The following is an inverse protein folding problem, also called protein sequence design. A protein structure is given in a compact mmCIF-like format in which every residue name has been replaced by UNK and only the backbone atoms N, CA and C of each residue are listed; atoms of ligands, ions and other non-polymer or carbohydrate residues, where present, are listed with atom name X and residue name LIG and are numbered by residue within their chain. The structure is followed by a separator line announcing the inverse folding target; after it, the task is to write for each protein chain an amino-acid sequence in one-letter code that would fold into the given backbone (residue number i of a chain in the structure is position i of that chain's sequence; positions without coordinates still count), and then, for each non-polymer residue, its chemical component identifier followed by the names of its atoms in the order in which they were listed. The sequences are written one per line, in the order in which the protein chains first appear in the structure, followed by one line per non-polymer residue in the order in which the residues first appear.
data_IF_622557959059
#
_entry.id   IF_622557959059
#
_cell.length_a   1.000
_cell.length_b   1.000
_cell.length_c   1.000
_cell.angle_alpha   90.00
_cell.angle_beta   90.00
_cell.angle_gamma   90.00
#
_symmetry.space_group_name_H-M   'P 1'
#
loop_
_entity.id
_entity.type
_entity.pdbx_description
1 polymer ?
#
# COMPACT_ATOMS: atom_id res chain seq x y z
N UNK A 1 6.86 12.70 13.57
CA UNK A 1 6.08 12.98 12.53
C UNK A 1 5.57 13.52 11.06
N UNK A 2 6.96 14.06 10.28
CA UNK A 2 6.60 13.75 9.11
C UNK A 2 6.48 12.30 8.35
N UNK A 3 7.39 11.69 8.91
CA UNK A 3 7.19 10.17 8.12
C UNK A 3 5.83 9.77 8.24
N UNK A 4 5.12 9.58 9.24
CA UNK A 4 3.74 9.26 9.83
C UNK A 4 2.87 9.80 8.35
N UNK A 5 2.84 11.35 8.77
CA UNK A 5 2.21 12.22 7.64
C UNK A 5 1.86 11.39 6.27
N UNK A 6 3.67 10.86 5.82
CA UNK A 6 3.86 10.54 4.62
C UNK A 6 3.07 9.36 4.95
N UNK A 7 3.34 8.45 5.54
CA UNK A 7 2.79 7.38 5.65
C UNK A 7 1.29 7.18 5.15
N UNK A 8 0.23 7.84 6.16
CA UNK A 8 -1.18 8.21 6.30
C UNK A 8 -1.46 8.30 4.39
N UNK A 9 -0.42 9.44 4.18
CA UNK A 9 -0.68 9.78 2.34
C UNK A 9 -0.75 8.93 1.57
N UNK A 10 0.47 7.90 1.59
CA UNK A 10 0.55 6.65 0.87
C UNK A 10 -0.77 5.73 1.30
N UNK A 11 -1.01 5.40 2.08
CA UNK A 11 -2.48 4.67 2.51
C UNK A 11 -3.89 5.30 1.78
N UNK A 12 -4.37 6.90 2.13
CA UNK A 12 -4.93 7.17 1.29
C UNK A 12 -4.58 6.60 -0.53
N UNK A 13 -3.77 6.98 -1.08
CA UNK A 13 -3.05 6.45 -2.53
C UNK A 13 -3.47 5.24 -2.50
N UNK A 14 -3.40 4.12 -1.99
CA UNK A 14 -3.82 2.58 -1.90
C UNK A 14 -5.41 2.53 -1.88
N UNK A 15 -5.39 2.84 -0.69
CA UNK A 15 -7.12 3.22 -0.64
C UNK A 15 -8.31 3.29 -2.02
N UNK A 16 -7.52 4.61 -3.27
CA UNK A 16 -8.38 5.08 -4.11
C UNK A 16 -7.77 3.56 -5.08
N UNK A 17 -6.52 2.89 -5.69
CA UNK A 17 -6.40 1.58 -5.94
C UNK A 17 -7.60 0.38 -5.82
N UNK A 18 -7.75 0.72 -4.22
CA UNK A 18 -8.88 -0.39 -3.80
C UNK A 18 -9.92 -0.39 -4.24
N UNK A 19 -10.71 0.74 -4.52
CA UNK A 19 -11.73 1.49 -4.58
C UNK A 19 -11.94 1.20 -6.12
N UNK A 20 -10.79 1.55 -7.06
CA UNK A 20 -10.84 1.00 -8.13
C UNK A 20 -11.31 -0.46 -8.82
N UNK A 21 -10.44 -1.22 -8.14
CA UNK A 21 -10.96 -2.57 -8.72
C UNK A 21 -11.94 -3.06 -8.11
N UNK A 22 -12.55 -2.67 -6.50
CA UNK A 22 -13.77 -2.82 -6.16
C UNK A 22 -14.72 -2.72 -7.37
N UNK A 23 -14.78 -1.47 -7.83
CA UNK A 23 -15.98 -1.02 -8.88
C UNK A 23 -15.85 -2.00 -9.92
N UNK A 24 -14.78 -2.67 -10.64
CA UNK A 24 -14.87 -3.63 -11.86
C UNK A 24 -15.77 -4.75 -11.08
N UNK A 25 -15.44 -5.41 -9.96
CA UNK A 25 -14.84 -6.82 -9.53
C UNK A 25 -16.13 -6.87 -8.61
N UNK A 26 -17.25 -7.62 -9.07
CA UNK A 26 -18.33 -7.67 -8.40
C UNK A 26 -18.52 -9.23 -7.29
N UNK A 27 -17.02 -9.63 -6.69
CA UNK A 27 -16.71 -11.26 -6.40
C UNK A 27 -15.91 -10.82 -5.48
N UNK A 28 -15.51 -9.52 -4.71
CA UNK A 28 -14.13 -9.41 -4.91
C UNK A 28 -13.64 -9.86 -3.16
N UNK A 29 -14.60 -10.27 -2.22
CA UNK A 29 -14.84 -10.34 -0.82
C UNK A 29 -13.47 -10.89 -0.25
N UNK A 30 -13.51 -12.56 -0.82
CA UNK A 30 -12.90 -13.95 -0.48
C UNK A 30 -11.26 -13.44 -1.12
N UNK A 31 -11.19 -12.56 -2.23
CA UNK A 31 -10.15 -12.76 -2.88
C UNK A 31 -8.87 -11.21 -2.24
N UNK A 32 -9.98 -10.19 -2.10
CA UNK A 32 -9.11 -9.27 -1.52
C UNK A 32 -9.05 -9.92 -0.06
N UNK A 33 -9.47 -10.35 0.64
CA UNK A 33 -8.85 -10.69 2.18
C UNK A 33 -7.69 -11.53 2.00
N UNK A 34 -7.78 -12.30 0.88
CA UNK A 34 -6.45 -13.06 0.67
C UNK A 34 -5.02 -12.36 0.40
N UNK A 35 -5.35 -11.72 -0.67
CA UNK A 35 -4.67 -10.40 -0.83
C UNK A 35 -3.73 -9.57 0.09
N UNK A 36 -5.00 -9.13 1.34
CA UNK A 36 -4.82 -8.48 2.18
C UNK A 36 -4.16 -9.06 3.48
N UNK A 37 -4.31 -10.44 3.73
CA UNK A 37 -3.65 -11.28 4.51
C UNK A 37 -1.96 -11.43 3.52
N UNK A 38 -1.96 -11.89 2.83
CA UNK A 38 -0.79 -11.75 1.76
C UNK A 38 0.30 -10.83 2.19
N UNK A 39 -0.12 -9.11 1.43
CA UNK A 39 -0.09 -7.78 1.74
C UNK A 39 0.69 -7.63 3.51
N UNK A 40 -0.27 -8.18 4.34
CA UNK A 40 0.13 -8.16 5.84
C UNK A 40 1.02 -8.77 6.16
N UNK A 41 1.20 -10.43 5.68
CA UNK A 41 2.48 -11.02 6.09
C UNK A 41 3.82 -10.68 5.60
N UNK A 42 3.98 -10.61 3.98
CA UNK A 42 4.48 -10.13 2.89
C UNK A 42 5.25 -8.60 3.26
N UNK A 43 4.82 -7.78 4.30
CA UNK A 43 5.23 -5.95 4.67
C UNK A 43 5.54 -6.13 5.91
N UNK A 44 5.70 -7.13 6.41
CA UNK A 44 6.50 -7.36 8.32
C UNK A 44 5.57 -6.61 9.32
N UNK A 45 4.19 -6.34 8.40
CA UNK A 45 3.25 -6.10 9.66
C UNK A 45 2.93 -7.39 10.78
N UNK A 46 2.76 -8.38 10.67
CA UNK A 46 2.74 -9.51 11.67
C UNK A 46 3.72 -9.81 12.06
N UNK A 47 5.27 -10.01 11.42
CA UNK A 47 6.71 -9.96 12.00
C UNK A 47 7.68 -9.18 11.37
N UNK A 48 8.29 -8.86 12.28
CA UNK A 48 9.48 -7.98 12.39
C UNK A 48 10.53 -8.35 11.28
N UNK A 49 10.82 -7.62 10.18
CA UNK A 49 11.93 -7.79 9.31
C UNK A 49 13.33 -8.17 9.42
N UNK A 50 13.45 -7.85 10.69
CA UNK A 50 14.82 -8.08 11.65
C UNK A 50 14.68 -9.40 11.84
N UNK A 51 13.97 -10.25 11.92
CA UNK A 51 13.99 -11.83 12.41
C UNK A 51 13.46 -12.32 10.94
N UNK A 52 12.61 -12.31 10.08
CA UNK A 52 13.12 -12.37 8.92
C UNK A 52 14.71 -12.68 8.13
N UNK A 53 14.95 -14.67 7.52
CA UNK A 53 15.45 -15.21 6.76
C UNK A 53 15.71 -14.21 5.63
N UNK A 54 17.17 -14.32 5.16
CA UNK A 54 17.72 -13.44 4.31
C UNK A 54 17.11 -13.06 2.88
N UNK A 55 16.86 -14.47 2.21
CA UNK A 55 15.64 -13.71 0.99
C UNK A 55 14.51 -13.44 0.88
N UNK A 56 13.60 -13.42 2.33
CA UNK A 56 12.34 -12.89 2.78
C UNK A 56 12.34 -11.84 2.63
N UNK A 57 13.53 -11.11 2.98
CA UNK A 57 13.86 -9.33 3.74
C UNK A 57 13.87 -8.68 2.33
N UNK A 58 14.53 -9.30 1.54
CA UNK A 58 14.90 -8.45 0.17
C UNK A 58 13.13 -8.14 -0.53
N UNK A 59 12.40 -9.34 -0.84
CA UNK A 59 10.89 -9.56 -1.03
C UNK A 59 10.45 -8.40 -0.24
N UNK A 60 10.31 -7.96 0.66
CA UNK A 60 10.06 -7.07 1.95
C UNK A 60 10.07 -5.83 1.60
N UNK A 61 11.63 -5.69 1.39
CA UNK A 61 11.89 -4.29 1.00
C UNK A 61 11.61 -3.96 -0.51
N UNK A 62 11.62 -4.41 -1.58
CA UNK A 62 10.90 -4.22 -2.67
C UNK A 62 9.52 -3.50 -2.02
N UNK A 63 8.53 -3.73 -1.53
CA UNK A 63 7.49 -3.55 -0.87
C UNK A 63 7.34 -2.25 -0.39
N UNK A 64 6.69 -0.89 -1.27
CA UNK A 64 6.85 0.10 -0.34
C UNK A 64 6.30 0.59 1.05
N UNK A 65 5.04 -0.40 1.19
CA UNK A 65 4.19 -0.80 2.16
C UNK A 65 5.14 -0.88 3.67
N UNK A 66 6.37 -1.46 3.60
CA UNK A 66 7.37 -2.00 4.53
C UNK A 66 7.99 -0.67 4.78
N UNK A 67 8.09 -0.01 4.48
CA UNK A 67 8.71 1.21 4.82
C UNK A 67 7.72 1.96 5.44
N UNK A 68 6.39 2.16 5.13
CA UNK A 68 5.25 3.15 5.90
C UNK A 68 5.18 2.58 6.87
N UNK A 69 5.34 1.13 7.32
CA UNK A 69 4.82 0.03 8.69
C UNK A 69 5.95 0.38 9.68
N UNK A 70 7.33 0.00 8.80
CA UNK A 70 8.52 0.42 9.41
C UNK A 70 8.40 2.12 10.23
N UNK A 71 8.03 3.10 8.91
CA UNK A 71 8.23 4.45 9.81
C UNK A 71 7.20 4.88 10.90
N UNK A 72 5.90 4.29 10.64
CA UNK A 72 5.19 4.09 11.82
C UNK A 72 5.74 3.89 13.41
N UNK A 73 6.43 2.50 13.08
CA UNK A 73 7.01 1.78 14.27
C UNK A 73 8.13 3.03 14.59
N UNK A 74 9.22 3.54 14.18
CA UNK A 74 10.54 4.02 14.33
C UNK A 74 9.75 5.38 14.98
N UNK A 75 8.60 5.64 14.57
CA UNK A 75 8.17 7.32 15.16
C UNK A 75 7.28 6.99 16.20
N UNK A 76 6.49 5.98 16.73
CA UNK A 76 5.58 5.43 17.42
C UNK A 76 6.47 5.00 18.93
N UNK A 77 7.26 3.85 18.52
CA UNK A 77 7.46 3.08 19.05
C UNK A 77 9.09 3.34 19.55
N UNK A 78 9.44 4.00 19.35
CA UNK A 78 10.91 5.22 19.07
C UNK A 78 11.79 3.75 18.78
N UNK A 79 11.78 3.12 18.13
CA UNK A 79 12.48 1.78 17.11
C UNK A 79 13.38 2.33 16.49
N UNK A 80 14.98 2.13 16.33
CA UNK A 80 16.08 2.34 15.88
C UNK A 80 15.07 2.38 13.85
N UNK A 81 14.92 2.93 13.30
CA UNK A 81 14.48 2.82 11.64
C UNK A 81 15.56 1.81 11.14
N UNK A 82 14.90 1.15 9.85
CA UNK A 82 15.49 0.61 9.10
C UNK A 82 16.49 0.58 8.29
N UNK A 83 16.51 2.00 7.80
CA UNK A 83 17.34 3.01 6.88
C UNK A 83 18.17 3.89 7.48
N UNK A 84 18.64 4.53 7.31
CA UNK A 84 18.82 5.97 7.71
C UNK A 84 17.55 7.28 7.53
N UNK A 85 17.10 8.31 7.75
CA UNK A 85 15.78 8.86 7.78
C UNK A 85 15.48 9.50 6.92
N UNK A 86 16.61 10.10 6.14
CA UNK A 86 16.49 10.65 4.86
C UNK A 86 15.85 9.73 3.49
N UNK A 87 16.81 8.51 3.76
CA UNK A 87 16.71 7.50 2.93
C UNK A 87 14.84 6.96 3.04
N UNK A 88 14.66 6.53 4.05
CA UNK A 88 13.15 6.31 4.25
C UNK A 88 12.37 7.30 3.44
N UNK A 89 12.27 8.55 4.28
CA UNK A 89 11.69 9.78 3.22
C UNK A 89 11.60 10.04 2.12
N UNK A 90 12.80 9.49 1.10
CA UNK A 90 12.66 9.05 -0.13
C UNK A 90 11.81 8.28 -0.74
N UNK A 91 12.17 7.01 -0.41
CA UNK A 91 11.28 6.10 -0.31
C UNK A 91 9.74 5.96 -0.11
N UNK A 92 9.58 6.91 0.69
CA UNK A 92 8.22 7.11 1.09
C UNK A 92 7.44 7.81 -0.20
N UNK A 93 8.17 9.07 0.03
CA UNK A 93 7.81 10.56 -1.27
C UNK A 93 7.29 9.46 -2.72
N UNK A 94 8.64 9.04 -3.00
CA UNK A 94 7.82 7.82 -3.90
C UNK A 94 6.93 7.22 -4.11
N UNK A 95 6.98 6.48 -3.41
CA UNK A 95 5.71 5.85 -2.95
C UNK A 95 4.52 6.26 -3.11
N UNK A 96 4.29 7.29 -2.32
CA UNK A 96 3.38 7.73 -2.24
C UNK A 96 2.91 8.52 -3.48
N UNK A 97 3.80 9.08 -4.54
CA UNK A 97 3.43 9.90 -5.98
C UNK A 97 2.89 8.53 -7.00
N UNK A 98 3.84 7.21 -6.74
CA UNK A 98 3.58 6.32 -7.62
C UNK A 98 2.04 5.94 -7.15
N UNK A 99 1.53 5.68 -5.46
CA UNK A 99 0.53 4.96 -5.21
C UNK A 99 -0.89 5.88 -5.85
N UNK A 100 -0.82 7.36 -5.34
CA UNK A 100 -1.91 8.09 -5.78
C UNK A 100 -1.77 8.04 -7.22
N UNK A 101 -0.72 8.38 -8.09
CA UNK A 101 -0.84 8.20 -9.63
C UNK A 101 -1.47 7.35 -10.42
N UNK A 102 -1.22 5.90 -9.80
CA UNK A 102 -2.14 4.36 -10.12
C UNK A 102 -3.00 4.59 -9.64
N UNK A 103 -3.57 4.52 -8.25
CA UNK A 103 -4.80 4.99 -7.77
C UNK A 103 -5.67 5.88 -8.78
N UNK A 104 -5.37 6.80 -9.06
CA UNK A 104 -6.23 8.11 -9.78
C UNK A 104 -6.18 7.16 -11.19
N UNK A 105 -5.16 7.20 -12.08
CA UNK A 105 -5.12 6.48 -13.61
C UNK A 105 -5.91 4.99 -13.40
N UNK A 106 -6.28 4.16 -12.17
CA UNK A 106 -7.26 3.10 -12.20
C UNK A 106 -8.61 3.15 -12.21
N UNK A 107 -8.82 4.37 -11.00
CA UNK A 107 -10.08 4.99 -11.27
C UNK A 107 -10.72 5.19 -12.09
N UNK A 108 -10.09 6.09 -13.19
CA UNK A 108 -10.34 6.78 -14.57
C UNK A 108 -10.71 5.95 -15.43
N UNK A 109 -9.88 4.57 -15.38
CA UNK A 109 -10.07 3.69 -15.85
C UNK A 109 -11.04 2.86 -15.61
N UNK A 110 -11.25 2.67 -15.06
CA UNK A 110 -12.40 1.89 -14.07
C UNK A 110 -14.20 2.12 -14.30
N UNK A 111 -13.89 3.65 -14.08
CA UNK A 111 -15.07 4.52 -14.68
C UNK A 111 -15.50 4.41 -16.05
N UNK A 112 -14.48 4.50 -16.81
CA UNK A 112 -14.72 4.26 -18.55
C UNK A 112 -15.06 3.10 -18.84
N UNK A 113 -15.04 1.87 -18.24
CA UNK A 113 -15.25 1.02 -18.44
C UNK A 113 -16.56 0.84 -17.83
N UNK A 114 -16.90 0.77 -16.78
CA UNK A 114 -18.47 1.08 -16.26
C UNK A 114 -19.24 1.79 -17.10
N UNK A 115 -19.22 3.09 -17.90
CA UNK A 115 -19.56 3.45 -18.39
C UNK A 115 -20.54 2.86 -20.11
N UNK A 116 -19.06 2.17 -20.49
CA UNK A 116 -18.77 1.07 -21.66
C UNK A 116 -19.92 0.20 -21.07
N UNK A 117 -19.91 -0.41 -20.34
CA UNK A 117 -20.78 -1.71 -19.42
C UNK A 117 -21.71 -1.11 -19.66
N UNK A 118 -22.53 0.37 -19.00
CA UNK A 118 -23.97 0.42 -19.21
C UNK A 118 -24.25 0.35 -17.25
N UNK A 119 -23.14 -0.06 -16.84
CA UNK A 119 -23.17 -0.59 -15.11
C UNK A 119 -23.48 0.08 -14.28
N UNK A 120 -23.59 1.71 -14.73
CA UNK A 120 -23.48 2.97 -13.74
C UNK A 120 -25.15 2.98 -13.18
N UNK A 121 -26.26 2.38 -13.75
CA UNK A 121 -27.16 2.49 -13.28
C UNK A 121 -27.83 1.24 -12.11
N UNK A 122 -26.67 0.81 -11.95
CA UNK A 122 -26.82 -1.03 -10.94
C UNK A 122 -26.54 -0.87 -9.65
N UNK A 123 -25.65 0.52 -9.88
CA UNK A 123 -25.03 0.62 -8.38
C UNK A 123 -25.92 1.95 -7.85
#
# INVERSE_FOLDING_TARGET
MLLLLLSVAYFLGISLFVSSVSLIYKRVGDLANILTFLMQAVTGLLVPIRSLPGIMKYICYLCPTTWAIDSVRSTLLGLTPLLPLWIEIIILVTAVLAAHALGQYLLLSSERKMQREGLLDIY
#
